data_IF_609760485480
#
_entry.id   IF_609760485480
#
_cell.length_a   1.000
_cell.length_b   1.000
_cell.length_c   1.000
_cell.angle_alpha   90.00
_cell.angle_beta   90.00
_cell.angle_gamma   90.00
#
_symmetry.space_group_name_H-M   'P 1'
#
loop_
_entity.id
_entity.type
_entity.pdbx_description
1 polymer ?
#
# COMPACT_ATOMS: atom_id res chain seq x y z
N UNK A 1 12.54 -21.32 -4.16
CA UNK A 1 12.02 -19.96 -2.60
C UNK A 1 11.77 -18.76 -3.27
N UNK A 2 10.55 -18.45 -2.81
CA UNK A 2 10.02 -16.82 -3.48
C UNK A 2 10.42 -15.79 -2.44
N UNK A 3 10.79 -14.51 -2.03
CA UNK A 3 10.69 -14.16 -1.67
C UNK A 3 9.82 -12.67 -1.77
N UNK A 4 8.95 -12.05 -1.19
CA UNK A 4 7.60 -11.71 -1.02
C UNK A 4 8.10 -10.23 -1.00
N UNK A 5 7.65 -9.07 -1.61
CA UNK A 5 7.97 -7.92 -1.31
C UNK A 5 6.45 -7.01 -1.39
N UNK A 6 6.22 -6.49 -0.35
CA UNK A 6 4.91 -5.79 -0.08
C UNK A 6 4.79 -4.34 -0.08
N UNK A 7 3.77 -3.86 -0.69
CA UNK A 7 3.41 -2.77 -0.18
C UNK A 7 2.52 -2.45 1.21
N UNK A 8 2.44 -1.56 1.89
CA UNK A 8 1.67 -1.78 3.36
C UNK A 8 0.37 -1.49 3.20
N UNK A 9 0.18 -0.03 3.01
CA UNK A 9 -1.19 0.52 3.25
C UNK A 9 -2.19 0.16 1.91
N UNK A 10 -3.09 -0.59 2.14
CA UNK A 10 -3.81 -0.52 0.84
C UNK A 10 -3.47 -2.44 0.05
N UNK A 11 -2.38 -3.01 0.90
CA UNK A 11 -1.99 -4.15 0.29
C UNK A 11 -2.21 -5.18 1.56
N UNK A 12 -1.35 -4.71 2.92
CA UNK A 12 -1.46 -5.55 3.88
C UNK A 12 -2.26 -5.07 4.80
N UNK A 13 -2.30 -3.91 4.81
CA UNK A 13 -3.80 -3.61 6.01
C UNK A 13 -4.58 -2.66 5.21
N UNK A 14 -5.67 -2.58 5.27
CA UNK A 14 -6.59 -2.06 5.01
C UNK A 14 -7.63 -0.67 5.17
N UNK A 15 -6.07 0.07 5.12
CA UNK A 15 -6.02 1.52 5.15
C UNK A 15 -7.67 2.33 4.79
N UNK A 16 -7.58 2.21 3.66
CA UNK A 16 -8.71 3.08 3.01
C UNK A 16 -10.36 3.38 3.48
N UNK A 17 -10.89 2.15 3.46
CA UNK A 17 -11.94 2.97 4.69
C UNK A 17 -12.29 4.04 5.21
N UNK A 18 -11.23 4.19 6.30
CA UNK A 18 -10.59 5.30 7.15
C UNK A 18 -10.41 6.46 6.43
N UNK A 19 -9.42 6.70 5.39
CA UNK A 19 -8.72 7.30 4.64
C UNK A 19 -9.89 8.41 3.41
N UNK A 20 -10.82 7.07 3.25
CA UNK A 20 -11.52 8.31 2.20
C UNK A 20 -12.71 8.57 2.85
N UNK A 21 -13.13 7.62 4.08
CA UNK A 21 -14.25 8.93 4.78
C UNK A 21 -13.78 10.03 5.03
N UNK A 22 -12.59 10.11 5.71
CA UNK A 22 -12.10 11.28 6.62
C UNK A 22 -11.96 12.35 6.27
N UNK A 23 -11.58 12.09 4.50
CA UNK A 23 -11.01 12.62 3.25
C UNK A 23 -13.03 13.61 2.57
N UNK A 24 -13.59 12.60 2.44
CA UNK A 24 -14.83 12.68 2.34
C UNK A 24 -15.46 13.47 3.18
N UNK A 25 -15.79 13.46 4.40
CA UNK A 25 -16.58 13.97 5.37
C UNK A 25 -15.77 15.94 5.69
N UNK A 26 -13.89 15.47 5.33
CA UNK A 26 -13.42 16.75 5.16
C UNK A 26 -13.70 17.82 4.23
N UNK A 27 -14.73 16.72 3.29
CA UNK A 27 -15.12 17.87 1.90
C UNK A 27 -16.37 18.46 2.28
N UNK A 28 -16.86 17.43 3.06
CA UNK A 28 -19.05 17.67 3.22
C UNK A 28 -19.00 16.86 4.00
N UNK A 29 -20.30 17.11 5.28
CA UNK A 29 -19.95 16.54 6.79
C UNK A 29 -21.09 15.07 6.73
N UNK A 30 -21.94 15.15 5.56
CA UNK A 30 -22.96 13.82 5.12
C UNK A 30 -22.65 13.08 3.83
N UNK A 31 -21.22 12.76 3.39
CA UNK A 31 -21.16 12.31 1.83
C UNK A 31 -21.61 11.30 1.45
N UNK A 32 -22.14 11.47 0.04
CA UNK A 32 -23.12 10.92 -0.58
C UNK A 32 -22.18 9.77 -1.21
N UNK A 33 -22.56 8.86 -1.91
CA UNK A 33 -21.69 7.48 -2.40
C UNK A 33 -21.19 7.72 -3.64
N UNK A 34 -21.43 9.15 -4.43
CA UNK A 34 -20.45 9.39 -5.68
C UNK A 34 -19.39 10.27 -5.15
N UNK A 35 -19.48 11.36 -3.73
CA UNK A 35 -18.40 11.77 -3.31
C UNK A 35 -17.52 10.54 -2.92
N UNK A 36 -17.93 9.74 -2.15
CA UNK A 36 -16.95 8.63 -1.72
C UNK A 36 -16.40 8.00 -2.36
N UNK A 37 -17.18 7.50 -4.10
CA UNK A 37 -16.66 6.90 -5.23
C UNK A 37 -14.83 7.55 -5.24
N UNK A 38 -15.76 8.93 -5.96
CA UNK A 38 -14.87 9.93 -6.54
C UNK A 38 -13.17 9.90 -5.24
N UNK A 39 -13.52 10.12 -4.43
CA UNK A 39 -12.49 10.10 -3.46
C UNK A 39 -11.66 8.44 -3.55
N UNK A 40 -12.28 7.48 -3.45
CA UNK A 40 -11.59 6.12 -3.45
C UNK A 40 -10.43 6.56 -4.77
N UNK A 41 -11.29 7.00 -6.14
CA UNK A 41 -10.70 6.57 -7.42
C UNK A 41 -9.39 7.48 -7.02
N UNK A 42 -9.58 8.64 -6.66
CA UNK A 42 -7.91 9.32 -6.26
C UNK A 42 -7.10 8.98 -5.47
N UNK A 43 -7.36 8.30 -4.64
CA UNK A 43 -6.78 7.57 -3.01
C UNK A 43 -5.93 6.68 -3.74
N UNK A 44 -6.63 5.42 -4.63
CA UNK A 44 -5.96 4.93 -5.36
C UNK A 44 -4.65 4.97 -6.38
N UNK A 45 -4.86 6.20 -6.68
CA UNK A 45 -3.49 6.87 -7.53
C UNK A 45 -2.01 7.18 -6.83
N UNK A 46 -2.79 8.49 -5.53
CA UNK A 46 -2.17 8.83 -4.90
C UNK A 46 -2.83 9.63 -3.27
N UNK A 47 -2.88 9.09 -2.20
CA UNK A 47 -3.23 10.24 -1.37
C UNK A 47 -2.77 11.58 -0.94
N UNK A 48 -1.30 11.81 -1.52
CA UNK A 48 -0.95 13.53 -1.76
C UNK A 48 -1.58 14.25 -3.01
N UNK A 49 -1.69 13.21 -4.33
CA UNK A 49 -2.23 14.01 -5.27
C UNK A 49 -3.70 14.04 -5.19
N UNK A 50 -4.40 13.05 -4.32
CA UNK A 50 -5.86 12.91 -4.27
C UNK A 50 -5.85 14.25 -3.09
N UNK A 51 -5.31 14.48 -2.05
CA UNK A 51 -5.77 15.62 -1.56
C UNK A 51 -5.59 16.86 -2.10
N UNK A 52 -4.59 17.23 -2.59
CA UNK A 52 -4.05 18.30 -3.78
C UNK A 52 -5.70 18.59 -4.69
N UNK A 53 -6.04 17.05 -5.41
CA UNK A 53 -7.02 17.40 -6.62
C UNK A 53 -8.50 17.46 -6.11
N UNK A 54 -8.85 17.24 -4.76
CA UNK A 54 -10.00 17.52 -4.03
C UNK A 54 -10.26 18.66 -3.85
N UNK A 55 -8.56 19.14 -2.78
CA UNK A 55 -8.95 20.46 -2.35
C UNK A 55 -9.07 21.50 -3.39
N UNK A 56 -8.89 20.90 -4.86
CA UNK A 56 -8.78 21.96 -5.88
C UNK A 56 -10.22 22.36 -6.75
N UNK A 57 -11.01 20.73 -6.51
CA UNK A 57 -12.08 20.35 -7.50
C UNK A 57 -13.47 20.89 -6.48
N UNK A 58 -13.07 21.14 -4.74
CA UNK A 58 -14.09 21.10 -3.96
C UNK A 58 -14.00 22.46 -3.32
N UNK A 59 -13.07 23.38 -3.61
CA UNK A 59 -12.70 24.78 -3.67
C UNK A 59 -12.59 24.79 -2.23
N UNK A 60 -11.87 23.87 -1.44
CA UNK A 60 -11.60 24.01 -0.15
C UNK A 60 -9.90 24.42 0.27
N UNK A 61 -9.72 24.51 1.31
CA UNK A 61 -8.23 24.70 1.59
C UNK A 61 -7.52 22.96 1.80
N UNK A 62 -6.26 22.68 0.98
CA UNK A 62 -5.57 21.69 1.11
C UNK A 62 -5.07 21.16 2.74
N UNK A 63 -5.11 22.26 3.55
CA UNK A 63 -4.66 22.14 4.81
C UNK A 63 -5.80 21.30 5.57
N UNK A 64 -6.86 21.36 5.23
CA UNK A 64 -7.98 20.81 5.74
C UNK A 64 -7.98 19.43 5.46
N UNK A 65 -7.81 19.05 4.33
CA UNK A 65 -7.59 17.41 4.10
C UNK A 65 -6.92 16.58 4.68
N UNK A 66 -5.50 17.03 4.65
CA UNK A 66 -4.34 17.01 5.09
C UNK A 66 -4.32 16.96 6.50
N UNK A 67 -4.93 17.85 7.63
CA UNK A 67 -5.07 18.01 8.94
C UNK A 67 -6.09 16.48 9.16
N UNK A 68 -7.51 16.02 7.96
CA UNK A 68 -8.18 15.06 8.30
C UNK A 68 -7.73 13.38 7.62
N UNK A 69 -6.23 13.48 7.21
CA UNK A 69 -5.99 12.50 6.61
C UNK A 69 -4.41 12.09 7.75
N UNK A 70 -3.68 12.91 8.56
CA UNK A 70 -3.19 12.92 9.73
C UNK A 70 -3.55 12.58 11.04
N UNK A 71 -5.17 13.40 10.96
CA UNK A 71 -6.25 13.00 11.97
C UNK A 71 -5.99 11.50 11.64
N UNK A 72 -6.56 10.87 11.19
CA UNK A 72 -6.80 9.61 10.59
C UNK A 72 -5.17 8.39 11.01
N UNK A 73 -4.37 9.08 10.69
CA UNK A 73 -2.71 8.15 11.30
C UNK A 73 -3.08 7.86 12.79
N UNK A 74 -2.87 9.20 12.92
CA UNK A 74 -3.41 9.42 14.62
C UNK A 74 -4.55 8.19 15.27
N UNK A 75 -5.08 7.99 14.58
CA UNK A 75 -6.23 7.34 15.32
C UNK A 75 -5.88 5.95 15.22
N UNK A 76 -5.56 5.42 14.59
CA UNK A 76 -4.63 4.29 13.48
C UNK A 76 -3.66 3.44 15.19
N UNK A 77 -2.84 4.68 15.78
CA UNK A 77 -2.33 4.07 16.87
C UNK A 77 -3.38 3.33 18.02
N UNK A 78 -4.35 3.88 18.32
CA UNK A 78 -5.23 3.69 19.13
C UNK A 78 -5.88 2.47 18.68
N UNK A 79 -6.73 2.38 17.72
CA UNK A 79 -7.78 1.52 16.64
C UNK A 79 -7.13 1.40 15.67
N UNK A 80 -6.41 0.12 15.15
CA UNK A 80 -5.51 0.24 13.67
C UNK A 80 -6.84 -0.52 13.20
N UNK A 81 -6.37 0.09 11.82
CA UNK A 81 -7.11 -0.56 10.54
C UNK A 81 -6.80 -2.39 10.18
N UNK A 82 -7.80 -2.92 9.79
CA UNK A 82 -8.07 -4.05 9.70
C UNK A 82 -6.85 -4.61 8.82
N UNK A 83 -6.32 -6.05 8.63
CA UNK A 83 -5.81 -6.75 8.01
C UNK A 83 -6.53 -6.72 6.59
N UNK A 84 -6.13 -6.89 5.44
CA UNK A 84 -6.44 -6.96 4.25
C UNK A 84 -6.98 -8.53 3.90
N UNK A 85 -7.82 -9.46 3.89
CA UNK A 85 -8.20 -10.73 3.85
C UNK A 85 -7.75 -11.47 3.07
N UNK A 86 -6.90 -12.62 3.90
CA UNK A 86 -5.63 -13.35 3.24
C UNK A 86 -4.49 -13.04 3.92
N UNK A 87 -3.99 -11.57 4.41
CA UNK A 87 -2.80 -11.63 4.51
C UNK A 87 -1.64 -12.06 5.55
N UNK A 88 -2.10 -12.59 6.57
CA UNK A 88 -2.01 -13.41 7.70
C UNK A 88 -1.25 -15.26 6.97
N UNK A 89 -2.41 -15.34 6.12
CA UNK A 89 -2.04 -16.99 5.53
C UNK A 89 -0.95 -16.75 4.36
N UNK A 90 -1.11 -15.13 3.65
CA UNK A 90 0.39 -15.26 2.54
C UNK A 90 1.09 -15.63 3.49
N UNK A 91 1.26 -14.21 4.24
CA UNK A 91 2.47 -14.03 5.51
C UNK A 91 3.52 -15.57 5.72
N UNK A 92 1.99 -16.12 6.13
CA UNK A 92 2.27 -18.10 6.99
C UNK A 92 2.94 -18.67 5.56
N UNK A 93 2.39 -18.75 4.69
CA UNK A 93 2.67 -19.44 3.38
C UNK A 93 4.08 -19.52 2.92
N UNK A 94 4.59 -18.10 2.63
CA UNK A 94 5.83 -17.65 2.55
C UNK A 94 7.32 -17.92 3.33
N UNK A 95 6.77 -18.09 4.99
CA UNK A 95 7.62 -18.44 5.62
C UNK A 95 7.63 -20.42 5.68
N UNK A 96 6.72 -20.59 5.76
CA UNK A 96 7.07 -22.15 5.45
C UNK A 96 7.62 -22.65 4.14
N UNK A 97 7.67 -21.66 3.24
CA UNK A 97 8.48 -22.13 2.07
C UNK A 97 10.37 -21.65 2.22
N UNK A 98 10.05 -20.74 3.64
CA UNK A 98 11.35 -20.59 4.23
C UNK A 98 11.84 -18.76 3.32
N UNK A 99 10.97 -18.40 2.48
CA UNK A 99 11.49 -17.44 2.13
C UNK A 99 10.48 -15.99 2.97
N UNK A 100 11.45 -14.62 2.98
CA UNK A 100 11.14 -13.64 3.70
C UNK A 100 10.01 -12.97 3.02
N UNK A 101 9.10 -12.24 4.27
CA UNK A 101 8.55 -11.09 4.02
C UNK A 101 8.83 -9.97 4.20
N UNK A 102 8.94 -9.28 3.32
CA UNK A 102 9.66 -7.93 3.14
C UNK A 102 8.62 -6.72 2.29
N UNK A 103 8.83 -5.72 3.47
CA UNK A 103 7.82 -4.22 3.39
C UNK A 103 8.70 -3.21 2.73
N UNK A 104 8.29 -2.53 1.58
CA UNK A 104 8.52 -1.19 0.40
C UNK A 104 7.72 -0.49 0.57
N UNK A 105 6.98 0.47 1.82
CA UNK A 105 6.43 1.44 1.45
C UNK A 105 6.42 2.89 2.00
N UNK A 106 5.95 3.93 1.12
CA UNK A 106 6.04 4.88 1.08
C UNK A 106 5.60 6.11 2.65
N UNK A 107 4.96 4.97 3.46
CA UNK A 107 5.14 5.43 5.43
C UNK A 107 6.59 5.36 6.01
N UNK A 108 6.04 6.55 6.74
CA UNK A 108 7.21 7.11 7.74
C UNK A 108 7.52 5.39 8.60
N UNK A 109 8.76 5.16 9.00
CA UNK A 109 9.37 4.04 9.37
C UNK A 109 8.76 3.78 10.97
N UNK A 110 8.52 5.01 11.47
CA UNK A 110 8.07 4.68 13.16
C UNK A 110 6.29 4.43 13.00
N UNK A 111 5.71 4.79 12.26
CA UNK A 111 4.44 5.06 11.88
C UNK A 111 3.94 3.31 11.15
N UNK A 112 5.13 3.14 10.64
CA UNK A 112 5.04 1.36 9.95
C UNK A 112 5.03 0.65 11.16
N UNK A 113 6.25 0.59 11.62
CA UNK A 113 6.56 -0.17 12.69
C UNK A 113 5.69 -0.55 13.64
N UNK A 114 4.72 1.22 14.28
CA UNK A 114 3.45 0.88 15.08
C UNK A 114 2.52 0.31 14.49
N UNK A 115 2.14 0.15 13.19
CA UNK A 115 1.02 -0.30 12.34
C UNK A 115 1.23 -1.20 12.99
N UNK A 116 2.60 -2.32 12.06
CA UNK A 116 2.80 -3.77 12.17
C UNK A 116 2.82 -3.98 13.81
N UNK A 117 3.58 -3.48 14.21
CA UNK A 117 3.34 -4.05 15.63
C UNK A 117 2.02 -4.25 16.88
N UNK A 118 0.97 -3.38 16.17
CA UNK A 118 -0.17 -3.03 16.35
C UNK A 118 -1.56 -3.87 16.19
N UNK A 119 -0.96 -4.87 14.97
CA UNK A 119 -1.70 -6.05 14.34
C UNK A 119 -0.99 -6.86 14.46
N UNK A 120 0.18 -7.63 15.64
CA UNK A 120 0.72 -8.30 15.22
C UNK A 120 1.42 -8.97 14.02
N UNK A 121 2.25 -8.11 13.34
CA UNK A 121 2.45 -8.61 12.19
C UNK A 121 4.12 -8.67 12.11
N UNK A 122 4.36 -9.64 11.81
CA UNK A 122 6.45 -9.82 11.18
C UNK A 122 6.41 -9.56 10.47
N UNK A 123 7.50 -9.11 9.71
CA UNK A 123 8.08 -8.94 8.79
C UNK A 123 9.82 -8.92 8.86
N UNK A 124 10.75 -9.47 7.84
CA UNK A 124 11.65 -9.62 7.93
C UNK A 124 12.68 -8.58 7.84
N UNK A 125 12.24 -7.57 7.27
CA UNK A 125 12.90 -6.29 6.50
C UNK A 125 12.00 -5.28 5.97
N UNK A 126 12.04 -3.94 6.43
CA UNK A 126 11.07 -3.19 5.24
C UNK A 126 12.28 -1.56 5.08
N UNK A 127 11.84 -1.10 4.22
CA UNK A 127 12.25 -0.20 3.62
C UNK A 127 10.89 0.90 3.09
N UNK A 128 10.78 2.26 4.10
CA UNK A 128 10.64 3.40 3.95
C UNK A 128 11.15 4.39 2.88
N UNK A 129 10.06 5.28 2.13
CA UNK A 129 10.77 6.01 1.31
C UNK A 129 11.13 7.35 2.08
N UNK A 130 10.49 8.01 3.12
CA UNK A 130 11.36 8.72 4.11
C UNK A 130 12.48 8.60 4.97
N UNK A 131 13.49 7.31 4.64
CA UNK A 131 14.80 7.05 5.27
C UNK A 131 15.57 7.38 3.86
N UNK A 132 15.06 8.15 2.71
CA UNK A 132 16.35 8.63 1.21
C UNK A 132 15.77 8.17 0.79
N UNK A 133 14.98 7.11 0.10
CA UNK A 133 14.31 6.47 -0.94
C UNK A 133 13.67 7.53 -1.71
N UNK A 134 14.37 7.50 -3.23
CA UNK A 134 12.84 7.57 -4.08
C UNK A 134 11.42 7.14 -3.65
N UNK A 135 10.36 8.15 -4.04
CA UNK A 135 9.15 6.96 -4.14
C UNK A 135 8.80 6.39 -5.11
N UNK A 136 8.13 5.16 -5.04
CA UNK A 136 7.56 4.49 -5.88
C UNK A 136 6.88 5.23 -7.13
N UNK A 137 6.56 5.30 -7.86
CA UNK A 137 7.40 4.25 -8.99
C UNK A 137 8.67 4.05 -9.11
N UNK A 138 9.74 4.70 -8.72
CA UNK A 138 11.19 4.42 -8.58
C UNK A 138 11.79 2.76 -8.06
N UNK A 139 12.52 2.48 -8.81
CA UNK A 139 12.94 0.77 -8.03
C UNK A 139 13.58 0.99 -7.09
N UNK A 140 13.90 2.10 -6.66
CA UNK A 140 15.04 2.19 -5.28
C UNK A 140 14.77 1.25 -4.01
N UNK A 141 13.62 1.38 -4.07
CA UNK A 141 13.46 0.65 -2.45
C UNK A 141 13.22 -0.61 -2.67
N UNK A 142 12.57 -1.07 -3.71
CA UNK A 142 12.62 -2.94 -3.97
C UNK A 142 13.95 -3.21 -4.21
N UNK A 143 15.15 -2.26 -5.16
CA UNK A 143 16.59 -2.36 -5.01
C UNK A 143 17.12 -2.63 -3.93
N UNK A 144 16.87 -2.27 -2.91
CA UNK A 144 17.80 -1.72 -1.62
C UNK A 144 17.52 -3.39 -0.61
N UNK A 145 16.32 -3.64 -0.28
CA UNK A 145 15.63 -5.08 -0.39
C UNK A 145 16.38 -6.18 -1.21
N UNK A 146 16.35 -5.84 -2.30
CA UNK A 146 17.49 -7.12 -2.93
C UNK A 146 18.57 -7.26 -2.75
N UNK A 147 19.41 -6.04 -2.77
CA UNK A 147 20.34 -6.08 -1.90
C UNK A 147 21.14 -6.61 -0.63
N UNK A 148 19.85 -5.75 0.27
CA UNK A 148 20.15 -6.04 2.00
C UNK A 148 20.20 -8.03 2.04
N UNK A 149 18.83 -8.48 1.55
CA UNK A 149 18.54 -10.16 1.33
C UNK A 149 19.58 -10.86 0.54
N UNK A 150 20.38 -10.44 -0.50
CA UNK A 150 21.55 -11.37 -1.00
C UNK A 150 20.68 -11.71 -2.47
N UNK A 151 19.35 -11.10 -3.04
CA UNK A 151 18.07 -11.64 -3.76
C UNK A 151 18.28 -11.50 -5.16
N UNK A 152 18.07 -12.44 -5.69
CA UNK A 152 17.98 -11.71 -7.04
C UNK A 152 16.51 -11.49 -7.54
N UNK A 153 16.23 -11.13 -8.81
CA UNK A 153 14.70 -10.21 -8.98
C UNK A 153 13.61 -11.37 -9.03
N UNK A 154 14.00 -12.58 -10.03
CA UNK A 154 13.84 -13.73 -9.95
C UNK A 154 12.83 -14.69 -8.75
N UNK A 155 13.69 -14.39 -7.99
CA UNK A 155 13.55 -14.93 -6.76
C UNK A 155 12.39 -14.34 -6.02
N UNK A 156 12.15 -13.51 -6.29
CA UNK A 156 10.64 -12.05 -5.44
C UNK A 156 10.08 -12.24 -6.50
N UNK A 157 8.99 -12.14 -5.84
CA UNK A 157 7.36 -11.41 -6.31
C UNK A 157 6.92 -10.38 -5.31
N UNK A 158 6.70 -9.39 -6.38
CA UNK A 158 6.26 -7.87 -5.75
C UNK A 158 4.70 -7.78 -5.53
N UNK A 159 4.00 -7.56 -4.57
CA UNK A 159 2.30 -7.46 -4.45
C UNK A 159 2.23 -5.98 -4.24
N UNK A 160 1.08 -4.99 -4.47
CA UNK A 160 0.91 -3.89 -4.33
C UNK A 160 -0.70 -3.86 -4.79
N UNK A 161 -1.53 -2.42 -4.29
CA UNK A 161 -2.66 -2.20 -4.67
C UNK A 161 -2.53 -0.93 -6.06
N UNK A 162 -1.26 -0.31 -6.09
CA UNK A 162 -1.38 0.53 -6.94
C UNK A 162 -0.84 0.44 -7.97
N UNK A 163 -0.76 0.80 -9.24
CA UNK A 163 0.31 0.57 -10.65
C UNK A 163 1.74 1.34 -10.43
N UNK A 164 1.83 2.13 -9.87
CA UNK A 164 3.45 2.77 -8.98
C UNK A 164 4.26 1.33 -8.00
N UNK A 165 3.37 0.97 -7.51
CA UNK A 165 3.75 -0.33 -6.92
C UNK A 165 4.39 -1.45 -8.01
N UNK A 166 3.58 -1.67 -8.72
CA UNK A 166 4.05 -3.05 -10.36
C UNK A 166 4.93 -1.58 -10.72
N UNK A 167 5.03 -0.53 -11.03
CA UNK A 167 6.08 -0.11 -11.93
C UNK A 167 7.63 -0.37 -11.41
N UNK A 168 7.45 0.02 -9.88
CA UNK A 168 8.66 0.06 -9.23
C UNK A 168 9.42 -1.60 -9.45
N UNK A 169 8.20 -2.18 -9.24
CA UNK A 169 9.16 -3.94 -9.15
C UNK A 169 9.28 -4.21 -10.39
N UNK A 170 8.55 -3.68 -11.69
CA UNK A 170 9.01 -3.83 -13.14
C UNK A 170 10.50 -3.38 -13.36
N UNK A 171 10.96 -1.89 -12.85
CA UNK A 171 11.87 -1.02 -13.10
C UNK A 171 12.98 -2.00 -12.04
N UNK A 172 12.65 -2.34 -10.97
CA UNK A 172 13.47 -3.31 -10.18
C UNK A 172 13.91 -4.75 -11.03
N UNK A 173 13.22 -4.73 -11.72
CA UNK A 173 13.17 -6.63 -12.55
C UNK A 173 12.55 -7.60 -12.07
N UNK A 174 12.03 -7.16 -10.96
CA UNK A 174 10.89 -8.14 -10.08
C UNK A 174 9.34 -8.19 -10.90
N UNK A 175 9.09 -9.14 -10.99
CA UNK A 175 7.55 -9.75 -11.14
C UNK A 175 6.36 -8.58 -9.99
N UNK A 176 6.12 -7.67 -10.40
CA UNK A 176 4.78 -7.36 -9.90
C UNK A 176 3.63 -7.64 -9.90
N UNK A 177 2.88 -7.82 -9.28
CA UNK A 177 1.19 -8.52 -8.85
C UNK A 177 0.62 -7.13 -8.39
N UNK A 178 -0.51 -6.59 -9.16
CA UNK A 178 -1.69 -5.67 -8.66
C UNK A 178 -2.95 -6.85 -7.92
N UNK A 179 -2.84 -5.79 -6.48
CA UNK A 179 -4.21 -6.66 -5.97
C UNK A 179 -5.60 -5.18 -6.42
N UNK A 180 -6.23 -5.99 -7.10
CA UNK A 180 -7.22 -4.69 -7.41
C UNK A 180 -7.91 -4.41 -6.56
N UNK A 181 -8.76 -2.97 -6.48
CA UNK A 181 -9.65 -2.44 -5.63
C UNK A 181 -10.75 -2.90 -6.07
N UNK A 182 -11.94 -3.50 -5.63
CA UNK A 182 -13.47 -3.64 -6.65
C UNK A 182 -14.10 -2.22 -6.81
N UNK A 183 -14.28 -2.42 -8.19
CA UNK A 183 -14.79 -1.06 -8.58
C UNK A 183 -14.30 0.21 -8.96
N UNK A 184 -12.88 0.25 -8.86
CA UNK A 184 -11.87 1.12 -8.77
C UNK A 184 -10.67 0.79 -10.05
N UNK A 185 -10.80 1.24 -11.39
CA UNK A 185 -10.48 1.14 -12.93
C UNK A 185 -8.65 1.33 -12.34
N UNK A 186 -8.05 0.66 -12.14
CA UNK A 186 -6.24 0.65 -12.48
C UNK A 186 -5.53 0.70 -13.51
N UNK A 187 -4.89 1.37 -13.76
CA UNK A 187 -4.32 1.02 -15.16
C UNK A 187 -2.65 0.80 -14.76
N UNK A 188 -2.40 -0.56 -15.07
CA UNK A 188 -1.19 -1.29 -14.89
C UNK A 188 -0.69 -1.96 -15.51
N UNK A 189 -0.30 -2.19 -17.34
CA UNK A 189 -0.52 -2.77 -18.24
C UNK A 189 0.20 -4.07 -18.38
N UNK A 190 0.34 -4.88 -18.48
CA UNK A 190 1.01 -5.81 -18.52
C UNK A 190 1.02 -6.53 -16.78
N UNK A 191 0.33 -5.99 -16.48
CA UNK A 191 0.69 -6.48 -14.58
C UNK A 191 -0.19 -7.54 -14.82
N UNK A 192 0.42 -8.92 -13.61
CA UNK A 192 -0.33 -9.64 -13.09
C UNK A 192 -1.36 -9.65 -11.89
N UNK A 193 -2.82 -9.50 -12.52
CA UNK A 193 -3.84 -9.18 -11.63
C UNK A 193 -4.32 -9.95 -10.49
N UNK A 194 -4.82 -9.77 -9.32
CA UNK A 194 -5.93 -10.99 -8.45
C UNK A 194 -6.57 -10.01 -7.74
N UNK A 195 -7.63 -10.39 -7.40
CA UNK A 195 -8.49 -9.89 -6.37
C UNK A 195 -8.67 -10.18 -4.98
N UNK A 196 -7.99 -11.49 -4.42
CA UNK A 196 -7.56 -11.74 -2.83
C UNK A 196 -6.46 -12.36 -2.99
N UNK A 197 -5.64 -11.80 -1.73
CA UNK A 197 -4.00 -11.90 -1.51
C UNK A 197 -4.07 -13.41 -1.78
N UNK A 198 -4.71 -14.21 -1.25
CA UNK A 198 -4.71 -15.86 -1.32
C UNK A 198 -4.10 -16.27 -2.66
N UNK A 199 -4.65 -15.43 -4.03
CA UNK A 199 -4.34 -15.83 -4.98
C UNK A 199 -2.70 -15.89 -4.98
N UNK A 200 -2.16 -15.13 -4.15
CA UNK A 200 -0.80 -15.22 -4.38
C UNK A 200 0.04 -16.84 -3.77
N UNK A 201 -0.91 -17.47 -3.15
CA UNK A 201 -0.40 -18.91 -2.93
C UNK A 201 0.34 -19.72 -3.93
N UNK A 202 -0.84 -20.36 -4.99
CA UNK A 202 0.02 -20.71 -6.16
C UNK A 202 1.23 -20.06 -6.85
N UNK A 203 1.92 -18.99 -6.27
CA UNK A 203 2.55 -17.98 -7.01
C UNK A 203 4.21 -18.17 -6.42
N UNK A 204 4.35 -18.36 -4.99
CA UNK A 204 5.50 -18.54 -4.11
C UNK A 204 6.09 -19.79 -4.52
#
# INVERSE_FOLDING_TARGET
>A
MRALIWDLGGTLVDTYPDVDRALAEALRAEPDQELLHEVAVLTRCSSSEAITELAARHEVPEARLRAAYEATKEQWARRPPPLKDGAREVLAAVRERGGPNLVATHRDRESAAALLDSLGLEVDDMVCAPDGHPRKPAPDMVLALLVRHELTAGECLAVGDRPADVEAARAAGVEGVLLETPGIPLEAPGARRIHWLRDLIPML
#
